data_IF_838067560730
#
_entry.id   IF_838067560730
#
_cell.length_a   1.000
_cell.length_b   1.000
_cell.length_c   1.000
_cell.angle_alpha   90.00
_cell.angle_beta   90.00
_cell.angle_gamma   90.00
#
_symmetry.space_group_name_H-M   'P 1'
#
loop_
_entity.id
_entity.type
_entity.pdbx_description
1 polymer ?
#
# COMPACT_ATOMS: atom_id res chain seq x y z
N UNK A 1 -16.60 6.60 25.62
CA UNK A 1 -15.11 6.49 25.81
C UNK A 1 -14.02 6.24 25.48
N UNK A 2 -13.77 7.52 25.42
CA UNK A 2 -12.88 8.56 24.01
C UNK A 2 -11.47 8.30 24.97
N UNK A 3 -10.21 7.20 24.76
CA UNK A 3 -9.28 7.10 24.62
C UNK A 3 -8.31 8.17 24.37
N UNK A 4 -8.09 8.94 24.99
CA UNK A 4 -6.71 10.13 24.65
C UNK A 4 -5.70 9.05 24.41
N UNK A 5 -5.14 9.61 22.85
CA UNK A 5 -4.31 9.25 22.14
C UNK A 5 -2.93 10.25 22.47
N UNK A 6 -2.35 9.98 23.59
CA UNK A 6 -0.78 10.79 23.11
C UNK A 6 0.18 11.10 22.33
N UNK A 7 0.11 11.93 21.29
CA UNK A 7 1.02 12.43 20.40
C UNK A 7 2.34 12.42 21.10
N UNK A 8 3.01 11.57 21.16
CA UNK A 8 4.45 12.03 21.50
C UNK A 8 5.45 12.35 20.15
N UNK A 9 6.14 13.20 20.00
CA UNK A 9 7.15 14.08 19.07
C UNK A 9 8.18 12.98 19.45
N UNK A 10 8.14 12.59 18.21
CA UNK A 10 9.45 11.90 17.68
C UNK A 10 10.79 12.51 17.43
N UNK A 11 11.78 13.28 18.31
CA UNK A 11 13.01 13.07 17.99
C UNK A 11 13.81 12.20 16.85
N UNK A 12 14.01 13.28 15.71
CA UNK A 12 14.86 12.24 14.87
C UNK A 12 15.80 11.16 15.00
N UNK A 13 15.63 9.67 14.82
CA UNK A 13 16.34 8.80 15.56
C UNK A 13 17.04 8.53 13.91
N UNK A 14 18.33 8.58 14.07
CA UNK A 14 19.34 8.23 12.92
C UNK A 14 19.44 6.63 12.99
N UNK A 15 18.83 6.33 11.93
CA UNK A 15 19.17 4.56 11.15
C UNK A 15 18.87 3.55 11.98
N UNK A 16 17.04 3.89 12.14
CA UNK A 16 17.20 2.10 12.35
C UNK A 16 16.84 1.16 11.46
N UNK A 17 17.53 0.41 11.72
CA UNK A 17 17.40 -1.08 10.96
C UNK A 17 15.88 -1.64 10.87
N UNK A 18 15.97 -1.95 9.41
CA UNK A 18 14.36 -2.31 8.86
C UNK A 18 14.17 -3.57 10.12
N UNK A 19 12.65 -3.36 10.64
CA UNK A 19 12.87 -4.65 11.08
C UNK A 19 12.10 -5.86 10.31
N UNK A 20 12.32 -6.60 10.74
CA UNK A 20 11.94 -7.78 9.74
C UNK A 20 9.81 -7.71 9.77
N UNK A 21 9.47 -7.76 8.46
CA UNK A 21 8.33 -7.91 8.54
C UNK A 21 7.07 -8.76 8.82
N UNK A 22 8.39 -9.83 8.07
CA UNK A 22 7.82 -11.30 9.02
C UNK A 22 7.81 -11.78 9.94
N UNK A 23 8.46 -10.61 11.23
CA UNK A 23 8.04 -11.45 13.21
C UNK A 23 7.13 -10.24 13.21
N UNK A 24 5.98 -9.76 12.38
CA UNK A 24 4.94 -8.97 12.39
C UNK A 24 3.93 -10.05 12.89
N UNK A 25 3.18 -10.72 13.81
CA UNK A 25 2.44 -11.12 14.16
C UNK A 25 1.62 -11.65 12.77
N UNK A 26 1.09 -10.88 11.86
CA UNK A 26 -0.77 -10.44 11.19
C UNK A 26 0.28 -11.88 9.85
N UNK A 27 1.51 -11.75 9.85
CA UNK A 27 2.25 -12.40 8.85
C UNK A 27 2.36 -13.70 9.22
N UNK A 28 2.64 -14.80 10.26
CA UNK A 28 3.03 -15.97 10.83
C UNK A 28 1.85 -16.89 9.76
N UNK A 29 0.43 -16.28 9.80
CA UNK A 29 -0.41 -17.42 8.81
C UNK A 29 -0.25 -17.59 7.31
N UNK A 30 1.12 -17.01 6.88
CA UNK A 30 1.09 -16.77 5.70
C UNK A 30 2.57 -17.31 4.93
N UNK A 31 3.34 -17.50 6.29
CA UNK A 31 5.07 -17.94 6.25
C UNK A 31 4.92 -18.42 4.96
N UNK A 32 4.12 -19.90 5.07
CA UNK A 32 4.73 -20.60 3.64
C UNK A 32 4.54 -20.13 2.46
N UNK A 33 3.46 -19.44 2.30
CA UNK A 33 3.39 -18.62 1.13
C UNK A 33 4.52 -17.58 0.98
N UNK A 34 5.01 -17.18 1.68
CA UNK A 34 5.79 -16.31 1.30
C UNK A 34 7.12 -17.19 1.30
N UNK A 35 7.83 -18.24 1.94
CA UNK A 35 8.63 -19.03 1.55
C UNK A 35 8.83 -19.31 0.19
N UNK A 36 7.51 -20.07 0.12
CA UNK A 36 7.78 -20.37 -1.44
C UNK A 36 7.44 -19.68 -2.50
N UNK A 37 7.03 -18.02 -2.65
CA UNK A 37 7.22 -17.38 -3.64
C UNK A 37 8.98 -16.92 -3.70
N UNK A 38 9.20 -16.96 -2.09
CA UNK A 38 10.85 -16.67 -2.21
C UNK A 38 11.82 -17.45 -2.47
N UNK A 39 11.63 -18.71 -2.78
CA UNK A 39 12.12 -20.21 -3.57
C UNK A 39 11.56 -20.05 -5.45
N UNK A 40 10.07 -19.44 -5.39
CA UNK A 40 9.76 -20.04 -6.76
C UNK A 40 10.40 -18.93 -7.51
N UNK A 41 11.15 -17.39 -7.18
CA UNK A 41 11.75 -16.28 -7.93
C UNK A 41 12.86 -15.92 -8.03
N UNK A 42 13.77 -17.35 -7.19
CA UNK A 42 15.33 -18.02 -7.82
C UNK A 42 15.33 -19.33 -8.87
N UNK A 43 13.78 -19.27 -9.54
CA UNK A 43 14.00 -20.20 -10.88
C UNK A 43 14.60 -19.43 -12.09
N UNK A 44 15.09 -20.12 -13.07
CA UNK A 44 15.30 -19.19 -14.04
C UNK A 44 15.10 -20.40 -15.20
N UNK A 45 14.15 -19.95 -16.23
CA UNK A 45 14.19 -18.44 -16.49
C UNK A 45 12.81 -17.91 -16.26
N UNK A 46 12.35 -16.63 -15.20
CA UNK A 46 11.98 -16.26 -14.77
C UNK A 46 11.03 -14.64 -16.03
N UNK A 47 9.72 -15.04 -15.23
CA UNK A 47 8.70 -13.99 -15.91
C UNK A 47 8.17 -13.59 -14.49
N UNK A 48 8.07 -12.10 -14.55
CA UNK A 48 7.04 -11.68 -13.76
C UNK A 48 4.98 -10.89 -14.58
N UNK A 49 5.34 -11.20 -14.33
CA UNK A 49 2.76 -11.06 -15.36
C UNK A 49 2.18 -10.28 -14.62
N UNK A 50 1.46 -9.24 -14.53
CA UNK A 50 0.78 -8.72 -13.77
C UNK A 50 -0.50 -7.74 -14.90
N UNK A 51 -1.42 -7.06 -14.43
CA UNK A 51 -2.68 -6.20 -15.23
C UNK A 51 -1.61 -4.88 -15.15
N UNK A 52 -2.16 -3.69 -15.79
CA UNK A 52 -1.99 -2.74 -15.84
C UNK A 52 -2.81 -1.48 -14.91
N UNK A 53 -2.70 -1.83 -13.26
CA UNK A 53 -3.74 -1.49 -12.49
C UNK A 53 -2.62 -1.27 -11.41
N UNK A 54 -3.13 0.14 -10.64
CA UNK A 54 -2.00 0.63 -9.82
C UNK A 54 -1.38 -0.45 -8.30
N UNK A 55 -2.60 -1.25 -8.17
CA UNK A 55 -2.28 -2.51 -6.96
C UNK A 55 -1.27 -3.15 -7.45
N UNK A 56 -1.51 -3.96 -8.61
CA UNK A 56 -0.63 -4.57 -9.46
C UNK A 56 0.87 -4.41 -9.40
N UNK A 57 1.02 -2.77 -10.05
CA UNK A 57 2.64 -2.30 -10.51
C UNK A 57 3.17 -1.92 -8.96
N UNK A 58 2.32 -1.52 -8.20
CA UNK A 58 2.94 -1.40 -6.40
C UNK A 58 3.43 -2.77 -6.23
N UNK A 59 2.88 -3.90 -6.52
CA UNK A 59 3.51 -5.20 -5.81
C UNK A 59 4.80 -5.71 -7.01
N UNK A 60 4.22 -5.34 -7.97
CA UNK A 60 5.66 -5.61 -8.82
C UNK A 60 6.41 -5.01 -8.64
N UNK A 61 6.68 -3.99 -8.10
CA UNK A 61 7.57 -2.82 -7.83
C UNK A 61 8.47 -3.73 -6.78
N UNK A 62 7.87 -3.61 -5.84
CA UNK A 62 8.46 -4.89 -5.11
C UNK A 62 9.25 -5.42 -5.07
N UNK A 63 8.95 -6.34 -5.78
CA UNK A 63 9.22 -8.23 -6.28
C UNK A 63 10.98 -7.64 -7.25
N UNK A 64 10.23 -7.13 -8.24
CA UNK A 64 11.26 -6.14 -8.85
C UNK A 64 12.28 -5.37 -8.14
N UNK A 65 12.37 -4.67 -6.99
CA UNK A 65 13.36 -3.83 -6.46
C UNK A 65 14.24 -5.23 -6.25
N UNK A 66 13.79 -5.87 -5.02
CA UNK A 66 14.74 -7.13 -4.69
C UNK A 66 15.16 -7.88 -5.80
N UNK A 67 14.88 -8.35 -6.94
CA UNK A 67 15.48 -9.09 -7.42
C UNK A 67 16.45 -8.59 -8.47
N UNK A 68 16.34 -7.10 -8.27
CA UNK A 68 17.31 -6.03 -9.09
C UNK A 68 18.73 -5.76 -7.94
N UNK A 69 17.60 -6.05 -6.60
CA UNK A 69 19.34 -6.04 -6.10
C UNK A 69 19.82 -7.17 -5.23
N UNK A 70 19.69 -8.18 -5.70
CA UNK A 70 19.87 -9.80 -6.13
C UNK A 70 20.79 -9.98 -6.93
N UNK A 71 20.73 -8.81 -8.35
CA UNK A 71 21.28 -9.51 -9.13
C UNK A 71 20.47 -10.75 -9.81
N UNK A 72 18.64 -11.23 -9.79
CA UNK A 72 18.31 -11.93 -10.32
C UNK A 72 17.73 -11.73 -11.44
N UNK A 73 17.97 -12.49 -12.84
CA UNK A 73 17.48 -11.63 -14.04
C UNK A 73 16.10 -12.51 -14.19
N UNK A 74 15.11 -11.50 -14.63
CA UNK A 74 13.55 -11.47 -15.11
C UNK A 74 13.73 -10.72 -16.39
N UNK A 75 12.16 -11.52 -16.62
CA UNK A 75 11.52 -10.70 -18.09
C UNK A 75 10.06 -10.30 -17.28
N UNK A 76 9.62 -9.31 -17.50
CA UNK A 76 8.51 -8.57 -17.19
C UNK A 76 7.52 -8.75 -18.10
N UNK A 77 6.15 -8.62 -17.62
CA UNK A 77 5.05 -8.38 -18.87
C UNK A 77 3.86 -7.94 -18.42
N UNK A 78 3.25 -6.55 -18.84
CA UNK A 78 1.81 -5.72 -18.15
C UNK A 78 1.08 -6.34 -19.35
N UNK A 79 0.00 -6.82 -18.60
CA UNK A 79 -1.22 -7.39 -19.74
C UNK A 79 -2.36 -5.97 -19.68
N UNK A 80 -3.02 -5.52 -20.28
CA UNK A 80 -4.24 -4.40 -19.95
C UNK A 80 -4.79 -4.25 -18.64
N UNK A 81 -5.55 -3.54 -17.98
CA UNK A 81 -6.13 -3.21 -16.68
C UNK A 81 -6.81 -4.43 -16.70
N UNK A 82 -7.22 -4.33 -15.80
CA UNK A 82 -8.32 -5.78 -15.07
C UNK A 82 -9.73 -5.12 -16.07
N UNK A 83 -10.03 -3.76 -15.63
CA UNK A 83 -11.56 -3.42 -16.74
C UNK A 83 -11.31 -3.45 -18.06
N UNK A 84 -10.63 -4.16 -18.90
CA UNK A 84 -10.64 -3.97 -20.14
C UNK A 84 -10.56 -5.60 -20.39
N UNK A 85 -10.05 -6.72 -19.28
CA UNK A 85 -10.28 -7.56 -19.69
C UNK A 85 -11.62 -8.78 -19.14
N UNK A 86 -12.34 -9.40 -20.18
CA UNK A 86 -13.83 -9.70 -20.23
C UNK A 86 -13.63 -10.64 -19.13
N UNK A 87 -14.47 -10.57 -17.59
CA UNK A 87 -14.75 -11.12 -16.66
C UNK A 87 -14.68 -12.84 -16.64
N UNK A 88 -15.00 -13.25 -17.90
CA UNK A 88 -14.86 -14.89 -18.34
C UNK A 88 -14.04 -15.43 -18.94
N UNK A 89 -12.26 -14.31 -19.02
CA UNK A 89 -11.37 -14.52 -19.76
C UNK A 89 -10.66 -14.78 -18.42
N UNK A 90 -10.07 -16.27 -18.73
CA UNK A 90 -9.58 -16.94 -17.47
C UNK A 90 -8.03 -17.23 -17.78
N UNK A 91 -7.55 -17.39 -19.52
CA UNK A 91 -6.53 -17.80 -19.92
C UNK A 91 -5.01 -16.21 -20.26
N UNK A 92 -5.06 -15.66 -19.13
CA UNK A 92 -4.17 -14.83 -19.26
C UNK A 92 -2.90 -15.18 -19.15
N UNK A 93 -2.64 -16.03 -18.54
CA UNK A 93 -1.24 -17.12 -18.27
C UNK A 93 -0.79 -17.68 -19.99
N UNK A 94 -0.02 -17.27 -20.74
CA UNK A 94 0.66 -17.97 -22.04
C UNK A 94 0.95 -19.06 -21.04
N UNK A 95 1.22 -20.86 -21.88
CA UNK A 95 1.68 -21.89 -22.22
C UNK A 95 3.10 -21.50 -22.34
N UNK A 96 4.19 -21.51 -21.47
CA UNK A 96 5.41 -21.02 -22.01
C UNK A 96 6.35 -22.48 -21.67
N UNK A 97 6.89 -22.84 -22.73
CA UNK A 97 7.79 -24.17 -22.56
C UNK A 97 9.35 -23.04 -22.01
N UNK A 98 9.86 -24.28 -20.56
CA UNK A 98 10.33 -23.53 -19.70
C UNK A 98 11.02 -22.55 -18.89
N UNK A 99 10.37 -21.55 -18.59
CA UNK A 99 9.70 -20.54 -17.58
C UNK A 99 9.04 -20.49 -16.91
N UNK A 100 9.08 -20.13 -15.92
CA UNK A 100 8.40 -19.84 -14.75
C UNK A 100 8.21 -18.79 -14.47
N UNK A 101 6.22 -18.69 -14.30
CA UNK A 101 5.91 -17.16 -14.29
C UNK A 101 5.39 -17.12 -13.19
N UNK A 102 5.63 -16.03 -12.55
CA UNK A 102 4.83 -15.08 -11.51
C UNK A 102 3.64 -14.46 -11.37
N UNK A 103 2.55 -14.62 -11.61
CA UNK A 103 1.95 -13.83 -12.05
C UNK A 103 0.91 -12.88 -10.73
N UNK A 104 0.79 -11.66 -10.73
CA UNK A 104 0.42 -10.71 -9.66
C UNK A 104 -1.41 -10.38 -9.87
N UNK A 105 -2.13 -11.23 -8.95
CA UNK A 105 -3.88 -11.01 -9.14
C UNK A 105 -4.65 -10.42 -8.58
N UNK A 106 -4.23 -9.23 -7.75
CA UNK A 106 -4.84 -8.60 -7.11
C UNK A 106 -6.86 -8.78 -6.01
N UNK A 107 -7.18 -9.19 -7.68
CA UNK A 107 -8.34 -10.02 -7.30
C UNK A 107 -8.48 -11.68 -7.43
N UNK A 108 -7.78 -12.41 -7.85
CA UNK A 108 -8.04 -13.68 -7.77
C UNK A 108 -8.89 -14.21 -8.78
N UNK A 109 -9.12 -13.66 -10.09
CA UNK A 109 -9.75 -13.51 -10.98
C UNK A 109 -8.98 -15.11 -12.06
N UNK A 110 -7.56 -15.59 -11.24
CA UNK A 110 -6.91 -16.49 -12.44
C UNK A 110 -6.85 -17.63 -11.67
N UNK A 111 -6.76 -19.11 -12.07
CA UNK A 111 -6.48 -19.87 -11.54
C UNK A 111 -5.77 -20.67 -12.44
N UNK A 112 -4.06 -21.52 -12.07
CA UNK A 112 -3.59 -22.06 -12.60
C UNK A 112 -3.05 -23.18 -12.08
N UNK A 113 -3.41 -24.64 -12.32
CA UNK A 113 -2.55 -25.90 -12.00
C UNK A 113 -1.33 -26.10 -12.79
N UNK A 114 -0.65 -25.19 -13.43
CA UNK A 114 0.53 -25.57 -14.14
C UNK A 114 1.70 -25.18 -13.46
N UNK A 115 2.56 -26.11 -13.26
CA UNK A 115 3.80 -26.62 -12.35
C UNK A 115 4.62 -25.25 -12.25
N UNK A 116 4.89 -24.42 -13.14
CA UNK A 116 5.74 -23.57 -13.51
C UNK A 116 5.21 -22.01 -13.55
N UNK A 117 3.84 -22.31 -12.98
CA UNK A 117 2.78 -21.31 -13.00
C UNK A 117 2.93 -20.78 -11.12
N UNK A 118 3.00 -20.19 -10.62
CA UNK A 118 2.49 -18.87 -9.35
C UNK A 118 2.26 -18.00 -9.60
N UNK A 119 0.40 -18.26 -8.86
CA UNK A 119 0.05 -17.11 -8.65
C UNK A 119 -0.36 -16.51 -6.93
N UNK A 120 0.12 -14.81 -7.13
CA UNK A 120 0.36 -14.39 -6.08
C UNK A 120 -1.31 -13.87 -5.98
N UNK A 121 -2.06 -13.95 -4.88
CA UNK A 121 -3.39 -13.18 -4.73
C UNK A 121 -3.35 -13.00 -3.17
N UNK A 122 -4.56 -12.08 -2.88
CA UNK A 122 -4.77 -11.93 -1.53
C UNK A 122 -5.42 -12.81 -0.67
N UNK A 123 -4.63 -12.98 0.07
CA UNK A 123 -4.60 -14.11 1.40
C UNK A 123 -5.22 -13.83 2.28
N UNK A 124 -6.71 -14.84 3.05
CA UNK A 124 -7.44 -14.20 4.45
C UNK A 124 -6.59 -14.62 5.70
N UNK A 125 -6.91 -13.95 6.37
CA UNK A 125 -5.96 -14.15 7.87
C UNK A 125 -6.85 -13.46 8.77
N UNK A 126 -6.25 -15.03 9.74
CA UNK A 126 -6.60 -14.43 11.17
C UNK A 126 -5.54 -13.48 12.42
N UNK A 127 -6.29 -12.66 13.18
CA UNK A 127 -5.61 -11.24 13.52
C UNK A 127 -5.84 -11.14 14.96
N UNK A 128 -4.92 -11.39 15.86
CA UNK A 128 -5.20 -10.51 16.78
C UNK A 128 -4.64 -9.33 17.32
N UNK A 129 -4.77 -8.11 18.20
CA UNK A 129 -4.43 -7.00 18.68
C UNK A 129 -3.98 -7.73 19.87
N UNK A 130 -3.07 -6.52 20.45
CA UNK A 130 -2.03 -6.71 21.96
C UNK A 130 -2.96 -6.87 22.64
N UNK A 131 -3.82 -5.79 22.38
CA UNK A 131 -4.69 -5.58 23.89
C UNK A 131 -6.33 -6.02 23.65
N UNK A 132 -6.50 -7.49 22.63
CA UNK A 132 -7.32 -7.66 22.43
C UNK A 132 -7.85 -8.91 22.02
N UNK A 133 -8.38 -10.38 22.99
CA UNK A 133 -7.86 -11.90 22.75
C UNK A 133 -8.99 -11.80 21.63
N UNK A 134 -10.29 -11.08 21.26
CA UNK A 134 -11.16 -11.18 19.83
C UNK A 134 -9.90 -11.36 18.63
N UNK A 135 -9.86 -12.84 18.02
CA UNK A 135 -9.16 -12.77 16.81
C UNK A 135 -10.35 -11.48 15.81
N UNK A 136 -9.43 -11.49 15.11
CA UNK A 136 -10.15 -10.30 13.99
C UNK A 136 -10.04 -11.16 12.21
N UNK A 137 -10.89 -11.60 11.69
CA UNK A 137 -10.64 -11.65 10.02
C UNK A 137 -10.28 -10.73 9.49
N UNK A 138 -8.99 -10.32 8.54
CA UNK A 138 -8.69 -9.79 7.54
C UNK A 138 -7.84 -10.36 6.34
N UNK A 139 -7.91 -9.37 5.62
CA UNK A 139 -7.15 -10.01 3.93
C UNK A 139 -5.55 -9.32 3.86
N UNK A 140 -4.49 -10.08 3.61
CA UNK A 140 -3.05 -9.33 3.18
C UNK A 140 -2.90 -9.38 1.55
N UNK A 141 -3.24 -8.20 1.26
CA UNK A 141 -3.44 -7.86 -0.14
C UNK A 141 -1.93 -7.96 -0.47
N UNK A 142 -1.89 -8.72 -2.27
CA UNK A 142 -0.88 -9.04 -3.18
C UNK A 142 0.39 -7.63 -3.13
N UNK A 143 0.33 -6.57 -2.55
CA UNK A 143 1.43 -5.93 -2.54
C UNK A 143 2.17 -5.71 -1.40
N UNK A 144 1.19 -5.95 0.01
CA UNK A 144 1.99 -6.50 1.54
C UNK A 144 2.41 -7.95 1.32
N UNK A 145 1.82 -8.62 0.55
CA UNK A 145 2.77 -9.79 0.48
C UNK A 145 4.23 -9.62 -0.17
N UNK A 146 4.03 -9.08 -1.43
CA UNK A 146 5.22 -8.65 -2.24
C UNK A 146 6.65 -7.91 -1.46
N UNK A 147 5.95 -6.77 -0.89
CA UNK A 147 7.03 -6.35 0.34
C UNK A 147 7.21 -7.52 1.70
N UNK A 148 6.89 -8.08 1.94
CA UNK A 148 6.89 -9.48 2.58
C UNK A 148 8.29 -10.23 1.84
N UNK A 149 8.14 -10.75 0.71
CA UNK A 149 9.05 -11.50 -0.06
C UNK A 149 10.13 -10.64 -0.30
N UNK A 150 9.73 -9.57 -1.03
CA UNK A 150 11.28 -8.44 -1.68
C UNK A 150 11.97 -8.17 -0.03
N UNK A 151 11.75 -8.22 1.46
CA UNK A 151 12.08 -7.91 2.86
C UNK A 151 12.80 -9.31 3.09
N UNK A 152 12.24 -10.53 2.33
CA UNK A 152 13.10 -11.59 2.39
C UNK A 152 13.96 -12.32 1.68
N UNK A 153 13.73 -11.95 0.19
CA UNK A 153 14.49 -11.84 -0.45
C UNK A 153 16.15 -11.35 -0.64
N UNK A 154 15.73 -10.18 -0.13
CA UNK A 154 16.71 -8.84 -0.15
C UNK A 154 16.71 -7.76 0.94
N UNK A 155 16.34 -8.80 1.94
CA UNK A 155 16.53 -7.32 3.95
C UNK A 155 17.55 -6.59 3.12
N UNK A 156 18.75 -6.25 3.02
CA UNK A 156 19.45 -5.07 3.01
C UNK A 156 19.51 -4.39 1.34
N UNK A 157 18.50 -4.91 0.73
CA UNK A 157 18.03 -4.50 -0.81
C UNK A 157 18.15 -2.74 -0.33
N UNK A 158 18.57 -1.82 -1.40
CA UNK A 158 18.25 -0.15 -1.56
C UNK A 158 17.35 0.21 -2.12
N UNK A 159 16.59 -0.60 -3.59
CA UNK A 159 15.67 -0.63 -3.55
C UNK A 159 14.20 -0.75 -3.00
N UNK A 160 14.77 -2.08 -2.29
CA UNK A 160 13.68 -2.45 -1.22
C UNK A 160 13.60 -1.87 -0.43
N UNK A 161 14.69 -1.24 0.35
CA UNK A 161 14.41 -0.07 1.34
C UNK A 161 13.82 0.91 0.97
N UNK A 162 13.73 1.45 -0.08
CA UNK A 162 13.09 2.52 -0.73
C UNK A 162 11.69 2.82 -0.97
N UNK A 163 11.02 1.45 -1.25
CA UNK A 163 9.83 1.09 -1.42
C UNK A 163 9.31 0.64 -0.19
N UNK A 164 10.20 0.34 0.82
CA UNK A 164 9.17 0.09 2.17
C UNK A 164 8.05 0.68 2.49
N UNK A 165 7.88 2.26 2.73
CA UNK A 165 6.78 3.31 3.17
C UNK A 165 5.94 2.66 2.56
N UNK A 166 5.61 2.65 1.05
CA UNK A 166 4.62 2.14 0.30
C UNK A 166 3.93 0.49 0.91
N UNK A 167 4.23 -0.26 2.03
CA UNK A 167 4.15 -1.73 2.19
C UNK A 167 2.38 -1.52 2.63
N UNK A 168 2.04 -0.66 2.71
CA UNK A 168 0.38 -0.55 3.76
C UNK A 168 -0.47 0.10 1.98
N UNK A 169 0.04 0.27 1.19
CA UNK A 169 -0.63 0.58 -0.33
C UNK A 169 -1.83 0.36 -0.69
N UNK A 170 -1.33 -1.29 -0.77
CA UNK A 170 -2.39 -1.86 -1.38
C UNK A 170 -3.55 -2.23 -0.55
N UNK A 171 -3.27 -2.80 1.16
CA UNK A 171 -4.43 -2.37 1.80
C UNK A 171 -5.04 -0.97 1.91
N UNK A 172 -4.80 0.02 1.58
CA UNK A 172 -5.46 1.23 1.20
C UNK A 172 -6.42 1.43 0.44
N UNK A 173 -6.09 0.51 -0.81
CA UNK A 173 -6.93 0.05 -2.35
C UNK A 173 -7.78 -0.47 -2.36
N UNK A 174 -7.81 -1.51 -1.25
CA UNK A 174 -8.58 -2.78 -1.07
C UNK A 174 -10.34 -1.93 -0.58
N UNK A 175 -10.78 -2.33 -0.71
CA UNK A 175 -12.69 -1.96 -0.54
C UNK A 175 -13.08 -2.51 0.91
N UNK A 176 -11.90 -3.18 1.92
CA UNK A 176 -12.68 -3.52 2.80
C UNK A 176 -12.34 -2.12 4.15
N UNK A 177 -11.83 -1.02 3.82
CA UNK A 177 -12.26 0.08 4.62
C UNK A 177 -13.56 1.02 4.41
N UNK A 178 -14.13 0.54 3.09
CA UNK A 178 -14.99 1.03 2.46
C UNK A 178 -16.41 0.54 3.26
N UNK A 179 -15.92 -0.59 4.11
CA UNK A 179 -17.44 -1.09 5.03
C UNK A 179 -17.33 -1.17 6.36
N UNK A 180 -16.05 -1.28 6.33
CA UNK A 180 -15.77 -1.79 8.34
C UNK A 180 -13.92 -1.31 8.55
N UNK A 181 -13.89 -1.53 9.67
CA UNK A 181 -12.35 -1.23 10.44
C UNK A 181 -11.18 -2.48 9.66
N UNK A 182 -10.49 -1.95 8.49
CA UNK A 182 -9.21 -2.97 8.11
C UNK A 182 -8.37 -3.64 9.01
N UNK A 183 -8.17 -4.32 9.96
CA UNK A 183 -6.96 -4.66 11.13
C UNK A 183 -5.88 -4.96 10.48
N UNK A 184 -5.73 -5.29 9.20
CA UNK A 184 -4.16 -5.86 8.28
C UNK A 184 -3.85 -4.40 8.30
N UNK A 185 -4.53 -3.34 7.34
CA UNK A 185 -4.47 -1.95 7.44
C UNK A 185 -3.91 -1.46 8.31
N UNK A 186 -4.16 -1.14 10.01
CA UNK A 186 -4.26 -0.61 11.05
C UNK A 186 -2.70 -1.51 11.57
N UNK A 187 -2.58 -2.95 11.35
CA UNK A 187 -1.35 -3.63 11.84
C UNK A 187 -0.29 -3.22 10.95
N UNK A 188 -0.43 -3.32 9.56
CA UNK A 188 0.76 -2.57 8.72
C UNK A 188 0.74 -1.30 8.77
N UNK A 189 0.27 -0.47 8.90
CA UNK A 189 0.38 1.44 9.77
C UNK A 189 0.89 1.25 10.57
N UNK A 190 0.90 0.67 11.91
CA UNK A 190 1.14 0.83 13.21
C UNK A 190 2.65 0.45 13.06
N UNK A 191 2.77 -0.67 12.70
CA UNK A 191 4.16 -1.34 12.44
C UNK A 191 5.44 -0.55 11.51
N UNK A 192 5.06 0.28 10.36
CA UNK A 192 5.32 1.19 10.15
C UNK A 192 6.29 2.12 10.37
N UNK A 193 4.93 2.67 10.97
CA UNK A 193 5.31 3.88 12.03
C UNK A 193 6.44 3.72 13.02
N UNK A 194 6.08 2.38 13.85
CA UNK A 194 7.13 2.35 15.32
C UNK A 194 8.99 2.14 14.33
N UNK A 195 8.69 1.26 13.51
CA UNK A 195 9.67 0.94 12.53
C UNK A 195 10.41 2.70 12.37
N UNK A 196 9.39 3.56 12.07
CA UNK A 196 10.09 4.96 11.70
C UNK A 196 10.22 5.40 9.56
N UNK A 197 9.52 4.07 9.20
CA UNK A 197 9.03 4.13 7.50
C UNK A 197 8.37 5.22 7.13
N UNK A 198 7.05 5.23 7.94
CA UNK A 198 6.00 6.28 7.85
C UNK A 198 6.21 7.23 9.52
N UNK A 199 5.09 8.44 9.37
CA UNK A 199 5.06 9.32 10.13
C UNK A 199 3.57 8.83 9.82
N UNK A 200 2.65 9.52 11.06
CA UNK A 200 1.28 9.57 11.14
C UNK A 200 0.76 11.10 11.75
N UNK A 201 0.20 11.93 10.87
CA UNK A 201 -0.59 12.83 10.78
C UNK A 201 -1.89 13.33 10.63
N UNK A 202 -2.29 14.11 11.41
CA UNK A 202 -3.82 14.30 11.37
C UNK A 202 -3.56 15.09 10.20
N UNK A 203 -4.83 15.70 9.18
CA UNK A 203 -5.02 16.11 7.90
C UNK A 203 -4.76 17.44 7.82
N UNK A 204 -4.76 18.53 8.91
CA UNK A 204 -3.94 19.77 8.90
C UNK A 204 -2.60 19.75 9.09
N UNK A 205 -1.90 18.86 9.81
CA UNK A 205 -0.67 18.51 9.61
C UNK A 205 -0.01 18.19 8.22
N UNK A 206 -0.72 17.47 7.59
CA UNK A 206 -0.32 17.30 6.10
C UNK A 206 -0.12 18.79 5.50
N UNK A 207 0.94 18.88 4.48
CA UNK A 207 1.20 19.84 4.22
C UNK A 207 0.66 20.13 2.89
N UNK A 208 0.42 19.19 1.85
CA UNK A 208 -0.42 19.23 0.46
C UNK A 208 -1.39 18.18 0.26
N UNK A 209 -2.44 18.36 1.00
CA UNK A 209 -3.23 16.38 1.27
C UNK A 209 -4.18 17.19 -0.18
N UNK A 210 -4.84 16.67 -0.82
CA UNK A 210 -5.36 15.99 -1.52
C UNK A 210 -6.75 15.94 -1.16
N UNK A 211 -7.38 17.15 -0.56
CA UNK A 211 -9.15 16.96 -0.27
C UNK A 211 -10.22 16.53 -1.14
N UNK A 212 -10.07 16.91 -2.14
CA UNK A 212 -10.86 16.18 -3.05
C UNK A 212 -11.10 15.04 -3.08
N UNK A 213 -10.60 14.01 -2.18
CA UNK A 213 -10.78 12.60 -2.32
C UNK A 213 -11.76 12.50 -1.41
N UNK A 214 -12.08 13.81 -0.45
CA UNK A 214 -12.99 13.24 0.57
C UNK A 214 -14.27 14.35 -0.13
N UNK A 215 -15.83 13.52 -0.18
CA UNK A 215 -16.87 14.33 -0.50
C UNK A 215 -17.12 15.10 0.84
N UNK A 216 -17.98 16.17 0.28
CA UNK A 216 -17.74 17.34 1.26
C UNK A 216 -17.20 18.17 1.95
N UNK A 217 -15.99 17.80 1.92
CA UNK A 217 -14.31 18.51 2.35
C UNK A 217 -14.38 20.04 1.77
N UNK A 218 -14.07 20.90 3.06
CA UNK A 218 -13.76 21.90 2.77
C UNK A 218 -12.75 22.53 2.43
N UNK A 219 -11.77 22.54 1.16
CA UNK A 219 -10.53 23.35 1.35
C UNK A 219 -10.41 24.49 1.83
N UNK A 220 -11.09 25.29 1.97
CA UNK A 220 -11.02 26.64 2.75
C UNK A 220 -11.33 26.52 4.36
N UNK A 221 -11.84 25.65 4.67
CA UNK A 221 -12.25 25.18 6.10
C UNK A 221 -10.71 24.52 6.30
N UNK A 222 -10.33 23.67 5.98
CA UNK A 222 -9.04 22.71 6.12
C UNK A 222 -7.95 24.05 6.24
N UNK A 223 -8.14 25.00 5.11
CA UNK A 223 -7.25 26.11 5.15
C UNK A 223 -6.82 26.77 6.38
N UNK A 224 -8.13 27.20 7.09
CA UNK A 224 -8.30 28.33 8.21
C UNK A 224 -8.06 27.71 9.00
N UNK A 225 -8.27 26.16 9.46
CA UNK A 225 -7.73 25.33 10.43
C UNK A 225 -6.15 25.04 10.65
N UNK A 226 -5.56 25.17 9.54
CA UNK A 226 -4.18 25.04 9.23
C UNK A 226 -3.64 25.98 10.13
N UNK A 227 -3.97 27.12 9.53
CA UNK A 227 -3.20 28.56 10.27
C UNK A 227 -3.56 28.10 11.52
N UNK A 228 -4.71 27.48 12.13
CA UNK A 228 -4.61 27.96 13.81
C UNK A 228 -3.88 26.91 14.69
N UNK A 229 -3.54 26.09 13.78
CA UNK A 229 -3.35 24.32 14.57
C UNK A 229 -2.33 24.43 15.43
N UNK A 230 -1.02 25.58 15.28
CA UNK A 230 0.07 24.94 15.96
C UNK A 230 0.07 25.75 17.55
N UNK A 231 -0.79 27.17 17.31
CA UNK A 231 -1.79 27.65 18.86
C UNK A 231 -2.61 26.76 19.17
N UNK A 232 -3.05 25.68 18.95
CA UNK A 232 -3.59 24.79 19.64
C UNK A 232 -3.54 23.60 19.99
N UNK A 233 -4.27 23.50 21.61
CA UNK A 233 -3.69 22.39 22.72
C UNK A 233 -4.05 20.92 21.99
N UNK A 234 -3.62 20.16 22.60
CA UNK A 234 -4.47 18.75 22.49
C UNK A 234 -6.16 18.28 22.27
N UNK A 235 -6.89 19.26 23.23
CA UNK A 235 -8.02 19.16 23.32
C UNK A 235 -8.79 20.46 21.84
N UNK A 236 -7.99 20.93 22.10
CA UNK A 236 -8.52 22.49 21.07
C UNK A 236 -8.72 21.90 19.56
N UNK A 237 -7.42 20.87 19.17
CA UNK A 237 -7.10 20.03 17.96
C UNK A 237 -8.55 18.90 18.32
N UNK A 238 -8.55 18.04 19.14
CA UNK A 238 -9.50 17.33 19.17
C UNK A 238 -11.16 17.52 18.74
N UNK A 239 -11.22 18.54 19.22
CA UNK A 239 -12.82 19.55 18.99
C UNK A 239 -12.77 19.98 17.48
N UNK A 240 -11.69 20.97 17.20
CA UNK A 240 -11.83 20.83 16.08
C UNK A 240 -11.69 20.36 15.12
N UNK A 241 -11.05 18.95 14.84
CA UNK A 241 -11.24 18.22 13.56
C UNK A 241 -12.45 17.13 13.59
N UNK A 242 -13.11 17.25 14.91
CA UNK A 242 -14.26 16.48 15.21
C UNK A 242 -15.57 17.91 14.68
N UNK A 243 -15.47 18.75 14.68
CA UNK A 243 -16.23 19.81 14.30
C UNK A 243 -16.28 20.12 12.70
N UNK A 244 -14.65 19.62 11.72
CA UNK A 244 -14.10 19.24 10.57
C UNK A 244 -15.03 18.47 10.14
N UNK A 245 -14.98 17.41 10.77
CA UNK A 245 -15.29 15.95 10.15
C UNK A 245 -17.05 15.70 10.81
N UNK A 246 -17.27 16.68 11.59
CA UNK A 246 -18.91 16.08 11.61
C UNK A 246 -20.13 16.27 10.43
N UNK A 247 -19.86 17.28 9.59
CA UNK A 247 -20.45 17.27 7.81
C UNK A 247 -19.95 15.94 6.89
N UNK A 248 -18.70 15.72 7.19
CA UNK A 248 -18.45 14.56 6.29
C UNK A 248 -18.77 13.34 6.81
N UNK A 249 -19.43 13.12 7.63
CA UNK A 249 -20.35 11.56 8.01
C UNK A 249 -21.32 11.31 7.33
N UNK A 250 -21.99 12.30 6.68
CA UNK A 250 -22.85 12.34 5.43
C UNK A 250 -22.16 11.95 3.95
N UNK A 251 -21.07 12.05 4.01
CA UNK A 251 -20.46 11.95 2.49
C UNK A 251 -20.47 10.55 1.96
N UNK A 252 -21.66 10.65 1.09
CA UNK A 252 -21.42 9.51 -0.41
C UNK A 252 -19.99 8.49 -0.73
N UNK A 253 -19.90 7.01 -0.31
CA UNK A 253 -19.02 6.34 -0.69
C UNK A 253 -17.72 6.74 0.16
N UNK A 254 -17.93 6.99 1.12
CA UNK A 254 -16.72 6.50 2.45
C UNK A 254 -17.28 6.50 3.64
N UNK A 255 -16.86 5.34 4.07
CA UNK A 255 -17.09 4.59 5.23
C UNK A 255 -16.70 5.60 6.57
N UNK A 256 -17.15 5.32 7.94
CA UNK A 256 -16.90 5.70 8.70
C UNK A 256 -15.26 5.42 9.38
N UNK A 257 -15.00 4.42 8.84
CA UNK A 257 -13.46 3.46 9.34
C UNK A 257 -12.67 4.34 8.13
N UNK A 258 -13.02 4.15 7.04
CA UNK A 258 -11.99 5.14 6.13
C UNK A 258 -12.00 6.33 6.02
N UNK A 259 -12.90 7.56 6.01
CA UNK A 259 -13.03 8.52 6.55
C UNK A 259 -11.88 8.79 8.26
N UNK A 260 -11.63 8.26 8.90
CA UNK A 260 -11.09 7.96 10.14
C UNK A 260 -9.69 8.04 10.44
N UNK A 261 -9.26 7.05 8.98
CA UNK A 261 -8.29 7.33 8.30
C UNK A 261 -7.67 8.36 8.02
N UNK A 262 -8.51 9.04 7.01
CA UNK A 262 -8.43 9.94 5.77
C UNK A 262 -8.52 11.80 7.22
N UNK A 263 -8.96 11.52 8.01
CA UNK A 263 -8.82 12.58 9.19
C UNK A 263 -7.72 12.80 10.22
N UNK A 264 -7.37 11.79 10.50
CA UNK A 264 -6.47 11.34 12.04
C UNK A 264 -4.79 10.89 11.60
N UNK A 265 -4.93 9.96 10.76
CA UNK A 265 -3.95 9.12 10.21
C UNK A 265 -3.08 9.08 9.12
N UNK A 266 -3.26 9.95 8.52
CA UNK A 266 -2.38 10.18 7.14
C UNK A 266 -1.13 9.35 7.48
N UNK A 267 -0.43 9.08 6.59
CA UNK A 267 0.33 8.46 6.93
C UNK A 267 1.30 9.17 5.55
N UNK A 268 2.45 9.87 6.18
CA UNK A 268 3.51 10.26 5.58
C UNK A 268 4.96 9.62 5.32
N UNK A 269 5.54 9.32 4.28
CA UNK A 269 6.72 9.33 4.43
C UNK A 269 7.73 10.68 4.93
N UNK A 270 8.75 10.26 5.69
CA UNK A 270 9.57 11.42 6.10
C UNK A 270 10.28 12.13 5.13
N UNK A 271 10.07 13.75 5.44
CA UNK A 271 10.62 14.51 4.42
C UNK A 271 9.87 14.91 2.85
N UNK A 272 8.43 13.86 3.11
CA UNK A 272 7.58 14.26 2.00
C UNK A 272 6.31 15.50 2.71
N UNK A 273 5.73 16.18 1.52
CA UNK A 273 4.64 16.98 2.16
C UNK A 273 3.33 16.53 1.97
N UNK A 274 3.48 15.72 0.97
CA UNK A 274 2.08 15.03 0.67
C UNK A 274 2.02 13.46 1.65
N UNK A 275 0.98 13.11 1.73
CA UNK A 275 0.80 11.63 2.38
C UNK A 275 0.84 10.49 1.31
N UNK A 276 0.45 9.77 1.87
CA UNK A 276 0.60 8.21 0.91
C UNK A 276 -0.93 8.05 0.21
N UNK A 277 -2.20 8.38 1.44
CA UNK A 277 -3.59 8.62 0.32
C UNK A 277 -3.94 9.35 -0.59
N UNK A 278 -3.22 10.91 -0.65
CA UNK A 278 -3.46 11.76 -1.42
C UNK A 278 -2.53 11.16 -2.92
N UNK A 279 -0.93 10.73 -2.72
CA UNK A 279 -0.61 10.16 -3.61
C UNK A 279 -1.11 9.06 -4.55
N UNK A 280 -1.62 8.27 -3.66
CA UNK A 280 -2.17 7.05 -4.64
C UNK A 280 -3.75 7.98 -5.42
N UNK A 281 -4.70 8.38 -4.53
CA UNK A 281 -5.75 9.09 -4.67
C UNK A 281 -5.61 9.80 -6.64
N UNK A 282 -4.52 10.75 -6.16
CA UNK A 282 -3.69 12.02 -7.52
C UNK A 282 -3.41 10.54 -8.27
N UNK A 283 -2.43 9.88 -8.37
CA UNK A 283 -2.28 8.49 -9.07
C UNK A 283 -3.30 7.71 -9.52
N UNK A 284 -4.20 7.55 -9.22
CA UNK A 284 -5.38 6.83 -9.27
C UNK A 284 -6.22 7.85 -10.08
N UNK A 285 -7.05 9.46 -9.77
CA UNK A 285 -7.25 10.18 -10.99
C UNK A 285 -6.77 10.28 -12.14
N UNK A 286 -5.26 10.38 -12.46
CA UNK A 286 -4.50 10.16 -14.04
C UNK A 286 -4.50 9.20 -14.32
N UNK A 287 -4.27 8.18 -14.09
CA UNK A 287 -4.55 6.72 -14.78
C UNK A 287 -5.42 6.89 -15.64
N UNK A 288 -4.65 6.15 -16.86
CA UNK A 288 -5.20 6.51 -18.02
C UNK A 288 -6.74 5.39 -18.16
N UNK A 289 -7.85 5.95 -19.25
CA UNK A 289 -8.61 4.68 -19.66
C UNK A 289 -8.46 3.95 -20.00
N UNK A 290 -7.80 4.37 -21.35
CA UNK A 290 -7.50 3.42 -22.77
C UNK A 290 -6.41 2.25 -22.28
N UNK A 291 -6.71 1.31 -22.57
CA UNK A 291 -5.86 -0.08 -21.97
C UNK A 291 -4.30 -0.05 -22.61
N UNK A 292 -4.21 0.39 -23.97
CA UNK A 292 -2.46 0.77 -24.18
C UNK A 292 -1.63 1.82 -23.31
N UNK A 293 -2.66 3.20 -23.36
CA UNK A 293 -2.06 4.30 -22.66
C UNK A 293 -1.72 3.67 -21.15
N UNK A 294 -2.48 3.16 -20.83
CA UNK A 294 -2.45 2.45 -19.32
C UNK A 294 -1.41 1.39 -19.25
N UNK A 295 -1.28 0.50 -20.14
CA UNK A 295 0.32 -0.56 -20.12
C UNK A 295 1.23 0.52 -20.40
N UNK A 296 1.15 1.57 -20.84
CA UNK A 296 2.56 2.35 -20.81
C UNK A 296 3.13 3.43 -19.51
N UNK A 297 1.49 3.50 -19.63
CA UNK A 297 1.69 4.21 -18.22
C UNK A 297 2.15 3.79 -16.52
N UNK A 298 1.64 2.31 -16.41
CA UNK A 298 1.82 1.42 -15.48
C UNK A 298 3.68 1.48 -15.50
N UNK A 299 3.80 0.83 -16.74
CA UNK A 299 5.49 0.47 -17.13
C UNK A 299 6.66 1.63 -16.95
N UNK A 300 6.31 2.86 -17.22
CA UNK A 300 7.10 3.95 -16.84
C UNK A 300 6.92 4.44 -15.07
N UNK A 301 5.73 4.07 -14.44
CA UNK A 301 5.55 4.40 -13.30
C UNK A 301 6.55 3.42 -12.41
N UNK A 302 6.55 2.12 -13.06
CA UNK A 302 6.76 1.03 -12.61
C UNK A 302 8.29 1.35 -12.75
N UNK A 303 8.85 1.87 -13.55
CA UNK A 303 10.17 1.97 -14.21
C UNK A 303 11.04 3.21 -13.09
N UNK A 304 9.83 4.00 -12.68
CA UNK A 304 10.35 5.42 -12.02
C UNK A 304 10.77 4.74 -10.87
N UNK A 305 9.29 4.29 -10.14
CA UNK A 305 9.56 3.88 -8.85
C UNK A 305 10.61 2.99 -8.47
N UNK A 306 11.29 1.98 -9.36
CA UNK A 306 12.57 1.39 -9.45
C UNK A 306 13.73 2.35 -9.43
N UNK A 307 13.83 3.47 -9.96
CA UNK A 307 14.92 3.92 -10.11
C UNK A 307 14.99 5.10 -9.07
N UNK A 308 13.89 5.70 -8.64
CA UNK A 308 14.00 6.35 -7.34
C UNK A 308 13.76 6.07 -6.48
N UNK A 309 12.60 5.22 -6.01
CA UNK A 309 11.57 4.82 -5.07
C UNK A 309 10.73 5.68 -4.50
N UNK A 310 10.16 6.54 -5.72
CA UNK A 310 9.53 7.45 -5.27
C UNK A 310 8.00 7.26 -6.09
N UNK A 311 6.70 7.24 -5.79
CA UNK A 311 5.48 7.35 -6.87
C UNK A 311 4.48 8.11 -7.78
N UNK A 312 5.96 9.63 -7.32
CA UNK A 312 5.32 10.91 -7.81
C UNK A 312 6.67 11.23 -7.90
N UNK A 313 7.00 12.53 -9.25
CA UNK A 313 7.99 13.31 -8.44
C UNK A 313 8.34 13.52 -7.37
N UNK A 314 9.27 14.38 -6.80
CA UNK A 314 9.57 14.97 -5.72
C UNK A 314 8.92 16.43 -6.38
N UNK A 315 8.11 17.33 -5.32
CA UNK A 315 8.00 18.65 -5.98
C UNK A 315 8.46 19.74 -5.03
N UNK A 316 9.52 19.47 -4.89
CA UNK A 316 10.89 20.16 -3.88
C UNK A 316 11.60 20.78 -5.66
#
# INVERSE_FOLDING_TARGET
>A
MIGSIHLSRGQGLVGTAMKDLRKASFFAPINGVIEEAVTFLQSKPLMLMTTADLHSILALGFLESALLDRGISYSRRILPPNSHIPPDEKNLIPEQDGSSILFVDPWARIDSSLPNVMILSAQPVEVEFSHSSTKRRGRIDVVLQSSAIASSLSPNGTRSKRCRPYSGCGQWLMESLDTTIDPIHTLIRDFLRDEGSIQISALPEVENPSVEMIPLASQRRLQRLKKLWDGMDASARAQALSEYSLPLLSSPGISTARLEELIWKRMLIPNQSTDLASILFQIMKEWPSESDSAILHAGRMLDELLKTGQLLPSTD
#
